data_IF_837329502968
#
_entry.id   IF_837329502968
#
_cell.length_a   1.000
_cell.length_b   1.000
_cell.length_c   1.000
_cell.angle_alpha   90.00
_cell.angle_beta   90.00
_cell.angle_gamma   90.00
#
_symmetry.space_group_name_H-M   'P 1'
#
loop_
_entity.id
_entity.type
_entity.pdbx_description
1 polymer ?
#
# COMPACT_ATOMS: atom_id res chain seq x y z
N UNK A 1 4.42 61.00 -56.20
CA UNK A 1 4.03 60.27 -54.71
C UNK A 1 3.82 59.16 -55.19
N UNK A 2 4.72 58.24 -54.00
CA UNK A 2 4.39 56.85 -53.51
C UNK A 2 3.71 56.35 -52.92
N UNK A 3 3.18 55.98 -53.12
CA UNK A 3 1.92 54.83 -52.06
C UNK A 3 2.25 53.64 -51.64
N UNK A 4 2.99 53.79 -50.21
CA UNK A 4 3.14 52.41 -49.67
C UNK A 4 1.72 51.79 -49.16
N UNK A 5 1.64 50.44 -49.69
CA UNK A 5 0.59 49.74 -48.73
C UNK A 5 0.89 48.91 -47.53
N UNK A 6 0.61 49.27 -46.99
CA UNK A 6 1.34 48.44 -45.52
C UNK A 6 0.11 46.61 -45.47
N UNK A 7 0.95 45.74 -45.65
CA UNK A 7 0.09 44.08 -45.14
C UNK A 7 0.56 44.34 -44.13
N UNK A 8 -1.10 43.92 -42.99
CA UNK A 8 -0.96 44.00 -42.19
C UNK A 8 -1.48 42.24 -41.73
N UNK A 9 -0.34 41.51 -41.60
CA UNK A 9 -0.45 40.11 -41.68
C UNK A 9 -0.84 39.76 -39.89
N UNK A 10 -1.91 38.54 -39.69
CA UNK A 10 -2.99 38.68 -38.78
C UNK A 10 -1.78 37.15 -38.38
N UNK A 11 -1.48 36.79 -37.59
CA UNK A 11 -0.99 35.67 -37.21
C UNK A 11 -1.69 35.01 -35.85
N UNK A 12 -2.63 34.38 -36.61
CA UNK A 12 -3.60 33.28 -35.84
C UNK A 12 -2.46 32.41 -35.19
N UNK A 13 -1.96 32.47 -34.01
CA UNK A 13 -1.84 31.63 -32.92
C UNK A 13 -2.95 30.97 -32.51
N UNK A 14 -2.65 29.85 -33.43
CA UNK A 14 -3.36 28.16 -32.65
C UNK A 14 -2.65 28.02 -31.46
N UNK A 15 -3.17 28.19 -29.90
CA UNK A 15 -2.81 27.60 -29.12
C UNK A 15 -3.23 26.14 -29.01
N UNK A 16 -2.72 25.14 -29.13
CA UNK A 16 -3.12 23.61 -28.43
C UNK A 16 -2.65 23.38 -27.62
N UNK A 17 -3.96 23.41 -26.48
CA UNK A 17 -4.11 23.10 -25.34
C UNK A 17 -4.11 21.74 -25.27
N UNK A 18 -2.41 21.07 -25.28
CA UNK A 18 -2.46 19.87 -25.07
C UNK A 18 -3.40 19.45 -23.77
N UNK A 19 -4.49 19.33 -23.70
CA UNK A 19 -5.06 18.87 -22.64
C UNK A 19 -4.70 17.86 -22.00
N UNK A 20 -3.56 17.25 -20.78
CA UNK A 20 -2.90 16.12 -19.99
C UNK A 20 -4.45 15.64 -19.68
N UNK A 21 -4.57 14.09 -20.54
CA UNK A 21 -5.37 13.33 -19.51
C UNK A 21 -5.51 13.15 -18.18
N UNK A 22 -6.06 12.64 -17.91
CA UNK A 22 -6.38 12.36 -16.40
C UNK A 22 -5.65 10.94 -15.94
N UNK A 23 -4.82 11.70 -15.01
CA UNK A 23 -3.23 10.97 -14.58
C UNK A 23 -3.97 10.06 -13.47
N UNK A 24 -4.32 8.59 -14.35
CA UNK A 24 -5.47 7.87 -13.45
C UNK A 24 -4.67 6.22 -13.39
N UNK A 25 -4.57 5.13 -13.25
CA UNK A 25 -4.77 3.56 -13.41
C UNK A 25 -5.74 3.11 -12.96
N UNK A 26 -6.56 2.70 -14.50
CA UNK A 26 -7.90 1.95 -13.97
C UNK A 26 -8.23 0.70 -14.68
N UNK A 27 -9.24 0.06 -13.56
CA UNK A 27 -9.63 -1.10 -14.18
C UNK A 27 -11.02 -1.53 -13.88
N UNK A 28 -11.08 -2.49 -15.02
CA UNK A 28 -13.08 -2.99 -14.62
C UNK A 28 -13.19 -4.18 -13.87
N UNK A 29 -11.92 -4.90 -13.41
CA UNK A 29 -11.97 -5.85 -12.20
C UNK A 29 -11.37 -5.74 -11.10
N UNK A 30 -11.49 -6.66 -9.82
CA UNK A 30 -10.38 -6.37 -8.74
C UNK A 30 -9.42 -7.08 -9.11
N UNK A 31 -8.05 -7.18 -8.08
CA UNK A 31 -7.02 -7.40 -8.45
C UNK A 31 -7.00 -8.70 -8.20
N UNK A 32 -6.57 -10.02 -8.94
CA UNK A 32 -6.33 -11.35 -8.64
C UNK A 32 -4.89 -11.05 -7.29
N UNK A 33 -3.70 -10.65 -8.47
CA UNK A 33 -2.42 -10.81 -7.77
C UNK A 33 -2.27 -9.39 -7.06
N UNK A 34 -0.82 -9.44 -6.52
CA UNK A 34 -0.33 -8.17 -5.88
C UNK A 34 0.26 -7.57 -7.06
N UNK A 35 0.85 -7.35 -8.16
CA UNK A 35 1.32 -6.23 -8.77
C UNK A 35 -0.15 -5.74 -9.38
N UNK A 36 -1.35 -6.02 -9.21
CA UNK A 36 -2.46 -5.69 -10.05
C UNK A 36 -2.91 -4.40 -8.82
N UNK A 37 -2.70 -4.90 -7.38
CA UNK A 37 -2.85 -4.11 -6.44
C UNK A 37 -2.68 -2.77 -6.77
N UNK A 38 -3.76 -1.63 -6.29
CA UNK A 38 -3.37 -0.54 -6.51
C UNK A 38 -2.22 0.31 -5.06
N UNK A 39 -1.25 1.13 -4.89
CA UNK A 39 -0.05 1.52 -4.20
C UNK A 39 -1.15 2.85 -3.12
N UNK A 40 -0.98 2.74 -2.10
CA UNK A 40 -1.11 4.26 -1.46
C UNK A 40 -0.07 4.05 -0.47
N UNK A 41 0.44 5.42 0.13
CA UNK A 41 1.51 5.48 0.86
C UNK A 41 1.49 6.80 1.73
N UNK A 42 2.70 6.87 2.26
CA UNK A 42 2.99 7.75 3.53
C UNK A 42 3.67 7.87 4.18
N UNK A 43 5.04 7.37 2.96
CA UNK A 43 6.78 7.09 3.44
C UNK A 43 6.79 6.00 4.56
N UNK A 44 5.83 6.47 5.75
CA UNK A 44 6.15 5.31 6.98
C UNK A 44 5.55 4.09 6.61
N UNK A 45 3.70 3.69 5.99
CA UNK A 45 3.15 2.94 5.94
C UNK A 45 2.67 3.05 4.64
N UNK A 46 2.25 1.86 4.25
CA UNK A 46 1.73 1.47 2.85
C UNK A 46 1.26 0.51 2.45
N UNK A 47 -0.43 0.55 1.86
CA UNK A 47 -1.52 -0.58 1.68
C UNK A 47 -1.39 -0.78 -0.37
N UNK A 48 -1.45 -2.11 -0.55
CA UNK A 48 -1.83 -2.37 -1.24
C UNK A 48 -3.09 -2.45 -1.78
N UNK A 49 -3.89 -1.99 -2.32
CA UNK A 49 -5.39 -1.83 -2.35
C UNK A 49 -6.27 -2.68 -3.63
N UNK A 50 -6.44 -3.96 -3.35
CA UNK A 50 -7.54 -4.93 -4.04
C UNK A 50 -8.40 -5.08 -4.76
N UNK A 51 -8.70 -3.75 -4.09
CA UNK A 51 -10.82 -3.68 -5.18
C UNK A 51 -11.29 -4.53 -4.99
N UNK A 52 -11.33 -5.33 -4.06
CA UNK A 52 -12.56 -6.45 -3.80
C UNK A 52 -13.83 -6.02 -3.65
N UNK A 53 -15.03 -6.81 -4.01
CA UNK A 53 -16.04 -6.27 -3.35
C UNK A 53 -16.82 -6.91 -2.68
N UNK A 54 -17.23 -8.46 -2.45
CA UNK A 54 -17.41 -9.07 -1.29
C UNK A 54 -16.34 -9.18 -0.56
N UNK A 55 -14.89 -9.47 -0.07
CA UNK A 55 -14.03 -9.02 0.33
C UNK A 55 -12.41 -8.70 -0.35
N UNK A 56 -12.49 -7.18 0.60
CA UNK A 56 -11.54 -6.14 -0.06
C UNK A 56 -10.41 -6.79 0.96
N UNK A 57 -9.08 -6.60 0.12
CA UNK A 57 -7.95 -6.97 1.13
C UNK A 57 -7.16 -5.20 1.09
N UNK A 58 -6.82 -4.83 2.02
CA UNK A 58 -5.36 -3.98 1.90
C UNK A 58 -4.25 -4.89 3.01
N UNK A 59 -3.39 -5.20 1.79
CA UNK A 59 -2.01 -5.49 2.56
C UNK A 59 -0.88 -3.99 2.86
N UNK A 60 -1.13 -4.81 3.94
CA UNK A 60 -0.25 -3.55 4.93
C UNK A 60 0.92 -3.56 4.99
N UNK A 61 1.97 -2.69 5.23
CA UNK A 61 3.24 -2.74 5.10
C UNK A 61 3.79 -1.80 5.96
N UNK A 62 4.98 -1.39 7.05
CA UNK A 62 5.27 -0.28 7.63
C UNK A 62 6.47 -0.33 7.86
N UNK A 63 7.68 0.79 7.15
CA UNK A 63 9.25 0.74 6.65
C UNK A 63 10.09 0.37 8.23
N UNK A 64 9.61 -0.14 9.63
CA UNK A 64 10.72 -0.82 10.09
C UNK A 64 10.47 -2.03 10.67
N UNK A 65 9.44 -3.01 9.72
CA UNK A 65 9.17 -4.29 9.66
C UNK A 65 10.13 -5.15 9.09
N UNK A 66 11.26 -5.13 9.64
CA UNK A 66 12.12 -6.51 8.73
C UNK A 66 12.56 -7.79 10.01
N UNK A 67 12.81 -8.83 9.27
CA UNK A 67 12.96 -9.95 9.88
C UNK A 67 14.42 -10.25 11.10
N UNK A 68 14.99 -11.00 12.00
CA UNK A 68 15.76 -10.96 12.29
C UNK A 68 16.05 -9.48 13.14
N UNK A 69 17.14 -8.82 13.68
CA UNK A 69 17.40 -8.13 14.55
C UNK A 69 19.03 -7.27 14.05
N UNK A 70 19.43 -6.16 14.81
CA UNK A 70 20.55 -5.63 14.35
C UNK A 70 21.58 -6.93 14.62
N UNK A 71 22.44 -7.45 13.90
CA UNK A 71 23.53 -8.11 13.48
C UNK A 71 24.88 -7.75 12.17
N UNK A 72 26.07 -8.48 12.88
CA UNK A 72 27.14 -7.59 11.97
C UNK A 72 27.31 -8.61 10.45
N UNK A 73 27.08 -7.77 9.83
CA UNK A 73 27.09 -8.90 8.09
C UNK A 73 28.76 -7.97 7.53
N UNK A 74 30.05 -8.06 8.08
CA UNK A 74 30.85 -7.52 7.95
C UNK A 74 31.84 -8.94 7.78
N UNK A 75 32.67 -9.18 7.02
CA UNK A 75 33.47 -9.81 6.99
C UNK A 75 35.10 -9.38 6.92
N UNK A 76 35.49 -9.09 8.37
CA UNK A 76 37.22 -8.78 8.49
C UNK A 76 37.92 -9.06 7.53
N UNK A 77 38.07 -10.12 6.70
CA UNK A 77 39.19 -10.54 6.15
C UNK A 77 38.52 -9.60 4.73
N UNK A 78 37.77 -9.51 3.89
CA UNK A 78 37.66 -9.04 2.77
C UNK A 78 38.41 -7.77 2.64
N UNK A 79 38.92 -6.91 3.46
CA UNK A 79 39.70 -5.92 3.28
C UNK A 79 41.19 -5.98 2.83
N UNK A 80 41.86 -7.10 2.85
CA UNK A 80 43.13 -8.10 2.73
C UNK A 80 42.77 -8.10 0.51
N UNK A 81 41.34 -8.54 0.73
CA UNK A 81 41.45 -8.95 -1.01
C UNK A 81 40.86 -7.94 -1.71
N UNK A 82 41.06 -6.65 -1.22
CA UNK A 82 40.30 -5.43 -1.60
C UNK A 82 40.80 -4.82 -2.40
N UNK A 83 42.38 -4.62 -2.84
CA UNK A 83 43.25 -4.12 -3.46
C UNK A 83 43.27 -5.16 -4.49
N UNK A 84 43.06 -6.36 -4.73
CA UNK A 84 43.05 -7.03 -5.81
C UNK A 84 42.03 -7.23 -6.44
N UNK A 85 40.41 -7.30 -5.80
CA UNK A 85 38.99 -6.41 -6.33
C UNK A 85 39.41 -5.76 -7.37
N UNK A 86 40.21 -4.38 -6.90
CA UNK A 86 40.32 -3.18 -8.05
C UNK A 86 41.03 -3.13 -8.99
N UNK A 87 41.81 -3.97 -8.51
CA UNK A 87 42.96 -4.63 -10.17
C UNK A 87 41.93 -5.03 -11.18
N UNK A 88 41.27 -6.26 -10.75
CA UNK A 88 40.30 -6.93 -11.70
C UNK A 88 39.63 -5.97 -12.62
N UNK A 89 38.94 -5.00 -11.33
CA UNK A 89 38.05 -4.36 -12.03
C UNK A 89 39.03 -3.18 -13.61
N UNK A 90 39.68 -2.67 -12.68
CA UNK A 90 40.45 -1.79 -14.06
C UNK A 90 41.06 -2.30 -14.98
N UNK A 91 40.87 -3.81 -14.58
CA UNK A 91 41.64 -4.80 -16.06
C UNK A 91 40.43 -5.23 -16.79
N UNK A 92 39.19 -4.91 -16.88
CA UNK A 92 37.78 -5.00 -17.32
C UNK A 92 37.64 -6.62 -16.71
N UNK A 93 38.00 -7.03 -15.66
CA UNK A 93 37.83 -8.49 -15.93
C UNK A 93 36.63 -8.94 -14.52
N UNK A 94 35.54 -8.59 -14.95
CA UNK A 94 34.57 -7.60 -14.10
C UNK A 94 34.06 -9.40 -13.01
N UNK A 95 34.03 -10.31 -13.53
CA UNK A 95 33.60 -11.62 -13.51
C UNK A 95 34.51 -11.95 -12.43
N UNK A 96 35.85 -12.36 -12.76
CA UNK A 96 36.92 -12.29 -11.71
C UNK A 96 36.95 -11.61 -10.46
N UNK A 97 36.46 -10.53 -10.38
CA UNK A 97 36.14 -9.66 -9.57
C UNK A 97 35.02 -10.02 -8.48
N UNK A 98 33.64 -10.21 -9.49
CA UNK A 98 32.64 -10.95 -8.70
C UNK A 98 32.70 -11.87 -7.84
N UNK A 99 33.41 -12.68 -8.73
CA UNK A 99 33.60 -14.07 -7.78
C UNK A 99 34.46 -14.00 -6.61
N UNK A 100 35.98 -13.21 -6.27
CA UNK A 100 36.18 -12.78 -5.42
C UNK A 100 35.55 -12.18 -5.04
N UNK A 101 34.51 -11.07 -4.71
CA UNK A 101 33.88 -10.61 -3.98
C UNK A 101 33.20 -11.33 -3.08
N UNK A 102 32.59 -12.28 -3.88
CA UNK A 102 31.57 -13.44 -3.73
C UNK A 102 32.02 -14.40 -2.56
N UNK A 103 33.10 -15.09 -2.60
CA UNK A 103 34.12 -15.73 -2.13
C UNK A 103 34.64 -14.84 -0.33
N UNK A 104 35.38 -13.76 -0.67
CA UNK A 104 36.04 -13.07 0.79
C UNK A 104 34.88 -11.86 0.87
N UNK A 105 33.66 -11.37 0.35
CA UNK A 105 33.18 -10.29 1.39
C UNK A 105 31.71 -10.71 1.77
N UNK A 106 31.12 -12.00 1.15
CA UNK A 106 29.97 -12.85 1.80
C UNK A 106 30.00 -13.29 3.01
N UNK A 107 29.51 -12.72 4.02
CA UNK A 107 29.48 -12.94 5.56
C UNK A 107 29.10 -14.25 5.94
N UNK A 108 28.44 -15.34 4.89
CA UNK A 108 27.45 -16.21 5.18
C UNK A 108 26.08 -15.91 5.25
N UNK A 109 25.25 -14.56 5.32
CA UNK A 109 23.99 -14.40 5.52
C UNK A 109 23.52 -13.43 4.63
N UNK A 110 22.42 -13.54 3.85
CA UNK A 110 22.26 -12.51 2.81
C UNK A 110 21.93 -11.18 3.45
N UNK A 111 21.30 -11.00 4.45
CA UNK A 111 20.92 -9.78 4.66
C UNK A 111 19.29 -9.87 5.76
N UNK A 112 18.73 -8.96 5.95
CA UNK A 112 17.41 -9.51 6.65
C UNK A 112 16.08 -9.39 5.97
N UNK A 113 15.39 -9.89 5.92
CA UNK A 113 14.17 -10.00 4.49
C UNK A 113 13.05 -8.39 5.40
N UNK A 114 12.84 -7.58 4.25
CA UNK A 114 11.33 -6.79 4.74
C UNK A 114 10.25 -7.83 5.10
N UNK A 115 9.08 -7.15 5.67
CA UNK A 115 8.45 -8.37 6.15
C UNK A 115 7.00 -7.07 6.16
N UNK A 116 5.81 -8.20 5.23
CA UNK A 116 4.83 -7.42 5.94
C UNK A 116 3.87 -7.54 7.21
N UNK A 117 3.50 -6.64 7.32
CA UNK A 117 2.25 -5.95 8.94
C UNK A 117 1.65 -7.59 8.54
N UNK A 118 0.88 -7.85 7.45
CA UNK A 118 -0.25 -8.52 6.95
C UNK A 118 -1.66 -8.08 6.20
N UNK A 119 -2.56 -7.99 5.99
CA UNK A 119 -3.96 -7.80 5.26
C UNK A 119 -5.03 -7.32 6.49
N UNK A 120 -5.28 -6.17 6.24
CA UNK A 120 -6.49 -5.87 6.90
C UNK A 120 -7.79 -6.14 5.61
N UNK A 121 -8.95 -6.61 6.88
CA UNK A 121 -9.89 -7.35 5.60
C UNK A 121 -11.02 -6.57 6.12
N UNK A 122 -12.16 -6.09 5.19
CA UNK A 122 -13.10 -5.86 5.10
C UNK A 122 -14.29 -7.08 4.16
N UNK A 123 -15.08 -7.82 5.18
CA UNK A 123 -15.68 -8.76 4.10
C UNK A 123 -17.64 -7.95 4.66
N UNK A 124 -17.85 -7.94 2.89
CA UNK A 124 -19.54 -7.68 3.15
C UNK A 124 -19.97 -8.64 2.11
N UNK A 125 -20.65 -9.20 3.50
CA UNK A 125 -21.45 -10.44 2.65
C UNK A 125 -22.61 -9.74 1.62
N UNK A 126 -23.20 -10.78 0.69
CA UNK A 126 -23.94 -10.13 -0.12
C UNK A 126 -23.61 -9.60 -1.46
N UNK A 127 -21.80 -9.23 -1.36
CA UNK A 127 -21.74 -8.39 -2.75
C UNK A 127 -21.13 -9.05 -3.69
N UNK A 128 -20.89 -10.67 -3.61
CA UNK A 128 -20.43 -11.61 -4.37
C UNK A 128 -20.73 -11.38 -6.19
N UNK A 129 -21.70 -10.98 -6.30
CA UNK A 129 -22.01 -10.57 -7.24
C UNK A 129 -22.42 -9.03 -7.49
N UNK A 130 -21.92 -8.53 -8.56
CA UNK A 130 -21.80 -6.63 -8.61
C UNK A 130 -22.06 -6.41 -10.20
N UNK A 131 -22.62 -5.04 -10.16
CA UNK A 131 -22.73 -4.57 -11.68
C UNK A 131 -21.84 -3.35 -11.50
N UNK A 132 -20.87 -2.20 -12.98
CA UNK A 132 -20.95 -1.50 -12.78
C UNK A 132 -19.00 -1.52 -12.01
N UNK A 133 -18.49 -2.37 -12.02
CA UNK A 133 -17.31 -2.29 -11.35
C UNK A 133 -16.59 -1.39 -12.06
N UNK A 134 -15.70 -0.56 -11.01
CA UNK A 134 -14.84 0.19 -11.20
C UNK A 134 -13.67 0.42 -10.44
N UNK A 135 -12.52 0.11 -10.26
CA UNK A 135 -11.45 1.22 -9.40
C UNK A 135 -10.25 1.97 -10.52
N UNK A 136 -9.93 2.45 -9.92
CA UNK A 136 -8.53 3.67 -10.27
C UNK A 136 -7.56 4.00 -8.85
N UNK A 137 -6.49 4.45 -9.38
CA UNK A 137 -5.77 5.57 -8.78
C UNK A 137 -5.57 6.54 -8.88
N UNK A 138 -6.02 7.85 -8.69
CA UNK A 138 -5.74 9.34 -9.06
C UNK A 138 -4.45 9.25 -8.49
N UNK A 139 -3.73 9.69 -9.54
CA UNK A 139 -2.15 10.14 -9.29
C UNK A 139 -2.25 11.36 -8.50
N UNK A 140 -3.11 11.92 -9.08
CA UNK A 140 -2.73 13.60 -8.52
C UNK A 140 -3.47 13.86 -7.17
N UNK A 141 -4.62 13.03 -7.04
CA UNK A 141 -5.03 12.94 -5.53
C UNK A 141 -3.91 12.05 -4.68
N UNK A 142 -3.46 11.28 -5.20
CA UNK A 142 -3.07 9.94 -4.73
C UNK A 142 -4.21 8.98 -3.87
N UNK A 143 -5.10 8.77 -4.58
CA UNK A 143 -6.46 8.15 -4.19
C UNK A 143 -6.43 7.09 -4.65
N UNK A 144 -6.98 5.34 -4.22
CA UNK A 144 -7.01 4.65 -4.96
C UNK A 144 -8.72 4.70 -4.52
N UNK A 145 -9.85 4.36 -5.32
CA UNK A 145 -11.10 4.28 -5.50
C UNK A 145 -11.59 3.16 -5.71
N UNK A 146 -12.90 2.35 -5.69
CA UNK A 146 -13.32 1.27 -5.74
C UNK A 146 -14.66 1.43 -5.47
N UNK A 147 -15.43 1.80 -6.96
CA UNK A 147 -16.85 1.17 -7.62
C UNK A 147 -17.64 0.57 -7.78
N UNK A 148 -19.01 -0.06 -7.63
CA UNK A 148 -19.78 -0.97 -7.72
C UNK A 148 -20.90 -0.89 -7.53
N UNK A 149 -21.78 -1.84 -7.65
CA UNK A 149 -23.51 -1.63 -7.55
C UNK A 149 -23.70 -3.18 -7.62
N UNK A 150 -24.98 -3.45 -6.51
CA UNK A 150 -24.76 -4.02 -5.99
C UNK A 150 -27.11 -3.79 -5.89
N UNK A 151 -27.49 -4.62 -6.35
CA UNK A 151 -29.44 -4.76 -6.36
C UNK A 151 -29.44 -3.07 -6.27
N UNK A 152 -28.83 -2.18 -7.36
CA UNK A 152 -29.41 -1.06 -7.92
C UNK A 152 -28.66 -0.06 -6.84
N UNK A 153 -27.78 -0.40 -5.82
CA UNK A 153 -27.46 0.82 -5.01
C UNK A 153 -25.94 0.30 -5.55
N UNK A 154 -25.03 1.82 -5.72
CA UNK A 154 -23.95 1.99 -5.38
C UNK A 154 -23.00 2.34 -4.65
N UNK A 155 -21.79 1.48 -4.39
CA UNK A 155 -21.09 1.52 -3.16
C UNK A 155 -20.18 1.66 -3.70
N UNK A 156 -18.69 2.90 -2.59
CA UNK A 156 -17.69 3.37 -2.87
C UNK A 156 -16.76 3.32 -1.61
N UNK A 157 -15.37 3.04 -2.24
CA UNK A 157 -14.28 2.59 -1.13
C UNK A 157 -13.35 3.90 -1.45
N UNK A 158 -12.80 4.60 -1.08
CA UNK A 158 -11.62 5.44 -1.25
C UNK A 158 -10.72 5.20 -0.14
N UNK A 159 -9.39 4.76 -0.84
CA UNK A 159 -8.60 4.80 0.23
C UNK A 159 -7.43 5.79 0.04
N UNK A 160 -6.98 6.12 0.91
CA UNK A 160 -5.57 7.33 0.99
C UNK A 160 -4.60 7.11 1.71
N UNK A 161 -3.45 8.01 2.00
CA UNK A 161 -2.53 7.70 3.45
C UNK A 161 -2.11 9.13 3.37
N UNK A 162 -2.64 9.38 4.75
CA UNK A 162 -1.95 10.75 4.73
C UNK A 162 -0.59 10.83 5.89
N UNK A 163 -0.37 11.43 5.32
CA UNK A 163 1.31 11.90 5.72
C UNK A 163 1.41 12.65 6.89
N UNK A 164 0.70 13.75 7.44
CA UNK A 164 0.74 14.29 8.34
C UNK A 164 0.11 13.82 9.90
N UNK A 165 -0.96 13.16 9.34
CA UNK A 165 -1.26 12.23 10.61
C UNK A 165 -0.49 10.81 10.75
N UNK A 166 -0.08 10.38 9.88
CA UNK A 166 0.15 8.90 9.91
C UNK A 166 -0.36 7.76 9.77
N UNK A 167 -1.21 7.61 9.44
CA UNK A 167 -2.73 6.92 8.88
C UNK A 167 -3.15 6.29 7.70
N UNK A 168 -3.60 5.33 7.50
CA UNK A 168 -4.10 5.21 6.12
C UNK A 168 -5.87 4.91 6.60
N UNK A 169 -6.42 6.14 5.20
CA UNK A 169 -7.96 6.04 5.62
C UNK A 169 -8.84 5.21 4.56
N UNK A 170 -9.48 4.85 4.87
CA UNK A 170 -10.39 3.88 4.04
C UNK A 170 -11.60 4.13 4.50
N UNK A 171 -12.46 5.13 3.56
CA UNK A 171 -13.59 5.86 3.17
C UNK A 171 -14.97 4.67 2.64
N UNK A 172 -15.41 4.05 3.06
CA UNK A 172 -17.03 3.63 2.72
C UNK A 172 -17.85 4.27 2.50
N UNK A 173 -19.04 4.71 1.73
CA UNK A 173 -20.00 5.37 1.41
C UNK A 173 -20.87 4.07 0.21
N UNK A 174 -22.21 4.75 0.37
CA UNK A 174 -22.78 4.10 -0.30
C UNK A 174 -24.03 5.54 -0.62
N UNK A 175 -24.50 5.40 -2.00
CA UNK A 175 -25.89 6.06 -2.48
C UNK A 175 -26.93 6.26 -1.88
N UNK A 176 -27.25 5.46 -0.69
CA UNK A 176 -28.63 5.08 -0.16
C UNK A 176 -28.35 4.85 1.15
N UNK A 177 -29.33 5.52 2.16
CA UNK A 177 -28.72 5.31 3.61
C UNK A 177 -28.65 4.00 4.11
N UNK A 178 -28.48 3.77 5.43
CA UNK A 178 -28.24 2.38 5.84
C UNK A 178 -28.08 1.46 5.56
N UNK A 179 -27.27 1.53 4.12
CA UNK A 179 -26.61 0.20 3.42
C UNK A 179 -25.06 -0.19 3.62
N UNK A 180 -24.66 0.38 4.61
CA UNK A 180 -23.52 -0.14 5.11
C UNK A 180 -23.43 -1.30 5.93
N UNK A 181 -22.87 -2.69 5.53
CA UNK A 181 -23.01 -3.82 6.49
C UNK A 181 -21.64 -4.74 6.23
N UNK A 182 -20.97 -4.89 6.97
CA UNK A 182 -19.45 -5.03 7.01
C UNK A 182 -18.94 -5.78 8.18
N UNK A 183 -18.04 -6.48 8.24
CA UNK A 183 -16.44 -7.13 8.90
C UNK A 183 -15.73 -6.42 8.50
N UNK A 184 -14.55 -5.62 9.55
CA UNK A 184 -13.15 -5.70 9.45
C UNK A 184 -12.69 -6.39 10.48
N UNK A 185 -11.48 -7.18 9.96
CA UNK A 185 -10.35 -8.10 10.62
C UNK A 185 -8.83 -8.06 10.36
N UNK A 186 -8.37 -8.57 10.95
CA UNK A 186 -7.03 -8.39 9.78
C UNK A 186 -6.50 -10.29 10.49
N UNK A 187 -5.67 -10.96 9.44
CA UNK A 187 -4.69 -11.57 9.02
C UNK A 187 -3.58 -11.11 8.91
N UNK A 188 -2.79 -12.09 9.22
CA UNK A 188 -1.02 -11.44 9.12
C UNK A 188 -0.10 -13.01 9.02
N UNK A 189 0.59 -13.31 8.38
CA UNK A 189 2.23 -14.08 8.38
C UNK A 189 2.59 -14.48 9.47
N UNK A 190 2.59 -13.68 10.23
CA UNK A 190 3.56 -13.34 11.18
C UNK A 190 3.18 -13.83 12.42
N UNK A 191 4.05 -14.13 13.48
CA UNK A 191 3.45 -14.78 14.61
C UNK A 191 2.91 -13.16 15.73
N UNK A 192 1.47 -13.43 15.19
CA UNK A 192 0.42 -12.35 15.97
C UNK A 192 -0.94 -12.74 16.76
N UNK A 193 -1.67 -11.77 17.30
CA UNK A 193 -3.03 -11.48 17.86
C UNK A 193 -3.63 -10.63 17.51
N UNK A 194 -4.96 -10.77 17.84
CA UNK A 194 -5.85 -9.57 17.69
C UNK A 194 -6.53 -9.52 18.81
N UNK A 195 -6.84 -8.39 18.84
CA UNK A 195 -7.49 -7.78 20.30
C UNK A 195 -8.17 -6.52 19.97
N UNK A 196 -9.20 -6.78 21.05
CA UNK A 196 -10.21 -5.25 21.19
C UNK A 196 -9.43 -4.52 22.47
N UNK A 197 -8.85 -3.20 22.16
CA UNK A 197 -8.43 -2.00 22.92
C UNK A 197 -9.52 -0.86 23.23
N UNK A 198 -10.21 -0.65 23.72
CA UNK A 198 -11.05 0.16 23.90
C UNK A 198 -11.98 0.65 22.77
N UNK A 199 -11.62 1.29 21.73
CA UNK A 199 -12.79 1.47 20.78
C UNK A 199 -12.01 1.26 19.37
N UNK A 200 -11.12 0.36 19.56
CA UNK A 200 -10.19 0.45 18.43
C UNK A 200 -9.27 -1.04 18.43
N UNK A 201 -9.42 -2.28 17.28
CA UNK A 201 -9.56 -3.23 16.88
C UNK A 201 -7.32 -3.40 16.66
N UNK A 202 -7.26 -3.92 17.51
CA UNK A 202 -5.44 -4.33 17.38
C UNK A 202 -5.09 -5.76 17.05
N UNK A 203 -3.82 -5.48 16.20
CA UNK A 203 -3.14 -6.69 15.78
C UNK A 203 -1.75 -6.12 16.67
N UNK A 204 -1.15 -7.24 17.27
CA UNK A 204 0.18 -7.22 17.74
C UNK A 204 0.66 -8.45 16.62
N UNK A 205 2.07 -8.33 16.71
CA UNK A 205 3.06 -8.95 16.01
C UNK A 205 4.22 -8.90 16.28
N UNK A 206 4.93 -9.96 15.74
CA UNK A 206 6.62 -10.34 15.87
C UNK A 206 7.51 -10.49 15.05
N UNK A 207 8.66 -9.97 14.52
CA UNK A 207 9.22 -10.49 13.24
C UNK A 207 9.66 -11.21 13.27
N UNK A 208 9.90 -12.32 12.08
CA UNK A 208 10.59 -13.49 11.88
C UNK A 208 11.89 -13.67 11.93
N UNK A 209 12.34 -14.37 13.06
CA UNK A 209 13.50 -15.18 12.47
C UNK A 209 14.17 -15.63 11.59
N UNK A 210 15.65 -15.31 11.10
CA UNK A 210 15.97 -14.93 9.41
C UNK A 210 17.43 -15.92 10.13
N UNK A 211 17.79 -16.25 9.20
CA UNK A 211 19.38 -16.99 8.96
C UNK A 211 19.91 -17.14 10.47
N UNK A 212 19.35 -17.52 11.14
CA UNK A 212 19.91 -17.69 12.97
C UNK A 212 19.87 -16.16 13.45
N UNK A 213 19.42 -15.44 13.52
CA UNK A 213 19.17 -14.17 13.77
C UNK A 213 17.93 -13.99 13.92
N UNK A 214 17.70 -14.05 15.66
CA UNK A 214 16.33 -13.59 15.99
C UNK A 214 15.46 -12.59 16.07
N UNK A 215 14.38 -12.59 15.60
CA UNK A 215 13.27 -11.39 15.10
C UNK A 215 13.04 -11.10 17.19
N UNK A 216 13.15 -9.66 16.37
CA UNK A 216 12.88 -8.83 17.96
C UNK A 216 11.96 -7.70 17.69
N UNK A 217 12.24 -7.09 16.50
CA UNK A 217 11.04 -6.05 16.34
C UNK A 217 9.54 -6.46 16.38
N UNK A 218 9.14 -6.03 17.34
CA UNK A 218 7.29 -5.97 17.63
C UNK A 218 7.02 -4.79 17.05
N UNK A 219 5.10 -4.98 16.35
CA UNK A 219 4.79 -4.16 15.68
C UNK A 219 3.36 -4.18 16.61
N UNK A 220 2.57 -2.69 16.62
CA UNK A 220 1.09 -2.64 16.34
C UNK A 220 0.65 -1.87 15.74
N UNK A 221 -0.18 -2.40 15.18
CA UNK A 221 -1.19 -2.10 14.26
C UNK A 221 -2.53 -1.88 14.97
N UNK A 222 -3.12 -0.98 14.38
CA UNK A 222 -4.59 -0.06 15.01
C UNK A 222 -5.58 0.12 13.60
N UNK A 223 -6.77 0.04 14.28
CA UNK A 223 -8.07 0.34 13.63
C UNK A 223 -9.00 1.13 14.00
N UNK A 224 -9.41 2.35 13.99
CA UNK A 224 -11.04 2.63 14.24
C UNK A 224 -11.69 3.25 13.41
N UNK A 225 -13.01 3.00 13.64
CA UNK A 225 -13.88 2.69 13.02
C UNK A 225 -14.85 4.64 13.44
N UNK A 226 -14.99 5.81 12.37
CA UNK A 226 -15.95 6.77 12.82
C UNK A 226 -17.31 6.25 11.57
N UNK A 227 -18.24 5.71 12.43
CA UNK A 227 -19.40 5.57 11.89
C UNK A 227 -20.35 6.90 11.75
N UNK A 228 -20.91 7.00 10.62
CA UNK A 228 -22.26 7.62 10.49
C UNK A 228 -23.90 7.02 10.05
N UNK A 229 -24.80 7.12 10.98
CA UNK A 229 -25.65 6.19 11.04
C UNK A 229 -25.60 4.61 11.66
N UNK A 230 -26.65 3.75 11.75
CA UNK A 230 -26.26 2.55 11.91
C UNK A 230 -25.57 1.91 13.17
N UNK A 231 -24.60 0.86 13.27
CA UNK A 231 -24.32 0.47 14.62
C UNK A 231 -23.13 -0.13 14.74
N UNK A 232 -22.28 -0.05 15.43
CA UNK A 232 -20.81 -0.34 15.71
C UNK A 232 -20.40 -1.46 16.65
N UNK A 233 -19.97 -2.62 16.44
CA UNK A 233 -19.85 -3.80 17.36
C UNK A 233 -18.25 -3.80 16.87
N UNK A 234 -17.44 -3.73 18.39
CA UNK A 234 -15.96 -4.23 18.49
C UNK A 234 -15.99 -5.24 19.46
N UNK A 235 -15.34 -6.51 19.04
CA UNK A 235 -14.73 -7.54 19.48
C UNK A 235 -13.51 -7.88 19.44
N UNK A 236 -12.88 -9.26 19.66
CA UNK A 236 -11.29 -9.28 19.72
C UNK A 236 -10.99 -9.96 18.78
N UNK A 237 -11.24 -10.21 17.63
CA UNK A 237 -11.44 -10.62 16.07
C UNK A 237 -11.70 -8.93 15.24
N UNK A 238 -13.13 -8.52 15.40
CA UNK A 238 -13.63 -7.94 14.12
C UNK A 238 -14.12 -6.55 14.94
N UNK A 239 -14.57 -5.49 13.78
CA UNK A 239 -15.28 -4.50 13.87
C UNK A 239 -16.18 -4.62 13.08
N UNK A 240 -17.45 -4.57 13.63
CA UNK A 240 -19.26 -5.01 12.34
C UNK A 240 -19.87 -4.05 12.42
N UNK A 241 -20.24 -3.59 11.45
CA UNK A 241 -20.97 -2.13 11.35
C UNK A 241 -22.14 -2.43 10.12
N UNK A 242 -23.18 -2.21 11.03
CA UNK A 242 -24.62 -2.62 11.07
C UNK A 242 -25.41 -1.50 10.56
N UNK A 243 -26.02 -1.28 8.86
CA UNK A 243 -26.77 -0.02 8.85
C UNK A 243 -26.43 1.39 8.43
N UNK A 244 -25.23 1.35 8.30
CA UNK A 244 -24.86 2.74 8.48
C UNK A 244 -24.42 3.70 7.11
N UNK A 245 -24.72 5.02 7.31
CA UNK A 245 -24.75 5.93 6.37
C UNK A 245 -23.26 6.33 5.20
N UNK A 246 -22.36 5.88 6.61
CA UNK A 246 -20.92 6.25 6.10
C UNK A 246 -19.79 5.61 6.90
N UNK A 247 -18.88 5.13 6.91
CA UNK A 247 -17.67 4.95 7.40
C UNK A 247 -16.55 5.37 7.10
N UNK A 248 -15.90 5.66 8.20
CA UNK A 248 -14.45 6.10 7.92
C UNK A 248 -13.31 5.27 8.89
N UNK A 249 -12.65 4.56 8.26
CA UNK A 249 -11.53 3.66 8.86
C UNK A 249 -10.38 4.33 8.81
N UNK A 250 -9.47 4.14 10.37
CA UNK A 250 -8.57 5.30 10.51
C UNK A 250 -7.64 3.96 10.84
N UNK A 251 -6.18 3.18 10.37
CA UNK A 251 -5.30 2.60 10.26
C UNK A 251 -3.95 2.77 10.59
N UNK A 252 -3.42 2.83 12.07
CA UNK A 252 -1.69 3.47 12.18
C UNK A 252 -0.94 2.17 12.46
N UNK A 253 0.22 1.97 12.40
CA UNK A 253 1.14 1.63 12.83
C UNK A 253 2.31 1.98 13.53
N UNK A 254 2.99 1.24 14.32
CA UNK A 254 3.84 1.49 15.16
C UNK A 254 4.68 0.50 15.53
#
# INVERSE_FOLDING_TARGET
MKTYSLLAGILLSFSLSIQAGDLKLWYKQPAGTWVEALPVGNSRMGAMVYGGTAREELQLNDETMWGGSPYRNDRPEALKSLPQVRELIFAGKNMEAQNLIQDNFYAGKHGMPYQTIGSLIIETPGHEKVTDYYRDLDLERAVATTRYKVDGVTFQREVFASFPDKVIVVRLTADRPGKLNFKVGYVSPLEHKVSRKGKKLVLTGKGRDHEGVKGLIRMETQTQADVDGGKVKIDDQNITVEGADSVTLYVSSG
#
